data_IF_493944770755
#
_entry.id   IF_493944770755
#
_cell.length_a   1.000
_cell.length_b   1.000
_cell.length_c   1.000
_cell.angle_alpha   90.00
_cell.angle_beta   90.00
_cell.angle_gamma   90.00
#
_symmetry.space_group_name_H-M   'P 1'
#
loop_
_entity.id
_entity.type
_entity.pdbx_description
1 polymer ?
#
# COMPACT_ATOMS: atom_id res chain seq x y z
N UNK A 1 -29.53 -20.81 43.99
CA UNK A 1 -28.14 -20.10 43.55
C UNK A 1 -27.39 -20.12 42.05
N UNK A 2 -28.12 -21.20 41.25
CA UNK A 2 -28.11 -21.54 39.89
C UNK A 2 -28.95 -20.79 39.16
N UNK A 3 -30.02 -20.08 39.47
CA UNK A 3 -31.00 -19.10 38.55
C UNK A 3 -29.79 -17.84 38.07
N UNK A 4 -29.27 -17.40 40.10
CA UNK A 4 -28.43 -15.96 39.72
C UNK A 4 -27.43 -16.04 38.94
N UNK A 5 -26.80 -17.78 38.58
CA UNK A 5 -25.76 -17.12 37.75
C UNK A 5 -25.99 -17.46 36.40
N UNK A 6 -27.26 -17.67 35.86
CA UNK A 6 -27.40 -18.17 34.30
C UNK A 6 -28.41 -17.28 34.23
N UNK A 7 -29.08 -16.37 34.55
CA UNK A 7 -30.24 -15.86 34.04
C UNK A 7 -31.68 -16.49 33.50
N UNK A 8 -31.87 -17.66 33.47
CA UNK A 8 -32.22 -18.15 33.57
C UNK A 8 -33.76 -19.00 34.15
N UNK A 9 -34.99 -17.58 34.13
CA UNK A 9 -36.36 -18.00 34.66
C UNK A 9 -37.01 -19.14 35.20
N UNK A 10 -36.65 -19.97 33.74
CA UNK A 10 -36.93 -21.60 33.85
C UNK A 10 -36.62 -22.57 34.11
N UNK A 11 -34.90 -22.38 35.43
CA UNK A 11 -34.81 -23.28 36.12
C UNK A 11 -36.03 -23.13 37.94
N UNK A 12 -36.21 -21.92 38.07
CA UNK A 12 -37.06 -21.64 38.91
C UNK A 12 -38.39 -22.55 38.98
N UNK A 13 -39.17 -22.41 37.42
CA UNK A 13 -40.13 -23.06 37.50
C UNK A 13 -40.05 -24.80 37.59
N UNK A 14 -39.05 -25.10 37.54
CA UNK A 14 -38.69 -26.77 37.47
C UNK A 14 -38.75 -27.05 38.63
N UNK A 15 -37.77 -25.87 39.87
CA UNK A 15 -37.68 -26.97 41.23
C UNK A 15 -38.82 -26.19 42.15
N UNK A 16 -39.36 -25.35 41.78
CA UNK A 16 -41.60 -25.08 42.47
C UNK A 16 -42.51 -26.37 42.02
N UNK A 17 -42.31 -27.03 40.83
CA UNK A 17 -43.25 -27.78 40.63
C UNK A 17 -42.84 -29.33 40.81
N UNK A 18 -41.72 -29.35 41.47
CA UNK A 18 -41.03 -30.40 42.25
C UNK A 18 -40.92 -30.94 43.62
N UNK A 19 -42.45 -30.88 44.29
CA UNK A 19 -41.45 -30.52 45.42
C UNK A 19 -41.91 -32.35 46.05
N UNK A 20 -41.58 -33.07 45.36
CA UNK A 20 -41.82 -34.75 45.70
C UNK A 20 -40.27 -35.56 45.33
N UNK A 21 -39.43 -34.82 44.05
CA UNK A 21 -38.47 -35.90 43.86
C UNK A 21 -37.01 -35.08 43.47
N UNK A 22 -36.58 -36.14 43.81
CA UNK A 22 -34.65 -35.26 43.36
C UNK A 22 -34.96 -34.88 42.13
N UNK A 23 -34.86 -33.35 42.21
CA UNK A 23 -34.23 -32.78 40.76
C UNK A 23 -32.78 -33.00 40.08
N UNK A 24 -33.12 -34.09 38.79
CA UNK A 24 -32.04 -34.76 38.11
C UNK A 24 -31.43 -33.38 37.38
N UNK A 25 -30.34 -32.85 38.34
CA UNK A 25 -29.54 -31.34 37.62
C UNK A 25 -29.16 -31.76 36.46
N UNK A 26 -28.62 -33.08 36.23
CA UNK A 26 -27.74 -33.44 35.08
C UNK A 26 -28.70 -33.42 33.98
N UNK A 27 -29.79 -33.74 34.08
CA UNK A 27 -31.26 -33.73 32.69
C UNK A 27 -31.68 -32.47 32.19
N UNK A 28 -32.39 -31.63 33.55
CA UNK A 28 -32.07 -30.06 33.59
C UNK A 28 -30.85 -29.63 32.45
N UNK A 29 -29.74 -29.58 32.95
CA UNK A 29 -28.73 -29.17 31.96
C UNK A 29 -28.28 -29.59 30.97
N UNK A 30 -28.61 -30.87 30.98
CA UNK A 30 -28.22 -31.49 29.32
C UNK A 30 -29.95 -31.24 28.44
N UNK A 31 -30.82 -30.62 28.77
CA UNK A 31 -31.86 -30.13 28.42
C UNK A 31 -32.02 -28.89 27.61
N UNK A 32 -30.96 -28.05 28.88
CA UNK A 32 -30.63 -26.47 28.23
C UNK A 32 -29.77 -26.51 27.12
N UNK A 33 -28.78 -27.43 27.50
CA UNK A 33 -27.78 -27.37 26.68
C UNK A 33 -28.04 -28.11 25.12
N UNK A 34 -29.41 -28.95 25.02
CA UNK A 34 -29.82 -29.18 23.75
C UNK A 34 -30.59 -28.12 23.10
N UNK A 35 -31.11 -27.46 24.06
CA UNK A 35 -32.36 -26.27 23.17
C UNK A 35 -31.36 -24.74 22.76
N UNK A 36 -30.42 -24.51 23.57
CA UNK A 36 -29.42 -23.80 23.45
C UNK A 36 -28.54 -24.58 21.46
N UNK A 37 -28.01 -25.41 21.76
CA UNK A 37 -27.76 -25.66 20.11
C UNK A 37 -28.45 -25.76 19.39
N UNK A 38 -30.00 -26.21 19.88
CA UNK A 38 -31.40 -25.83 18.59
C UNK A 38 -31.49 -24.62 18.55
N UNK A 39 -31.37 -23.57 19.73
CA UNK A 39 -30.96 -21.71 18.90
C UNK A 39 -30.36 -21.84 17.74
N UNK A 40 -29.33 -21.99 18.60
CA UNK A 40 -27.61 -21.86 17.92
C UNK A 40 -27.54 -22.21 16.50
N UNK A 41 -28.38 -23.58 15.99
CA UNK A 41 -28.10 -24.03 14.46
C UNK A 41 -29.19 -23.38 13.67
N UNK A 42 -30.53 -22.96 14.52
CA UNK A 42 -31.22 -21.94 13.85
C UNK A 42 -31.44 -21.16 13.79
N UNK A 43 -30.64 -20.19 14.04
CA UNK A 43 -30.10 -18.35 13.87
C UNK A 43 -29.50 -18.96 13.11
N UNK A 44 -27.91 -19.60 13.50
CA UNK A 44 -27.02 -19.37 11.78
C UNK A 44 -27.67 -20.18 10.62
N UNK A 45 -28.59 -21.19 10.79
CA UNK A 45 -29.13 -21.29 9.23
C UNK A 45 -29.73 -20.41 8.68
N UNK A 46 -30.54 -19.08 9.72
CA UNK A 46 -31.39 -17.87 9.16
C UNK A 46 -30.62 -16.84 8.56
N UNK A 47 -29.20 -16.95 9.86
CA UNK A 47 -28.43 -15.56 8.70
C UNK A 47 -27.42 -15.81 7.46
N UNK A 48 -27.39 -17.75 7.31
CA UNK A 48 -26.93 -18.48 6.37
C UNK A 48 -27.76 -17.64 4.81
N UNK A 49 -29.21 -17.84 5.26
CA UNK A 49 -30.01 -17.46 4.36
C UNK A 49 -30.31 -16.07 3.86
N UNK A 50 -30.26 -15.41 4.69
CA UNK A 50 -30.55 -14.16 4.46
C UNK A 50 -29.29 -13.57 4.41
N UNK A 51 -27.74 -14.11 4.48
CA UNK A 51 -26.70 -13.53 3.73
C UNK A 51 -26.85 -14.17 2.01
N UNK A 52 -27.05 -15.96 2.16
CA UNK A 52 -27.21 -16.28 0.83
C UNK A 52 -28.35 -14.95 -0.21
N UNK A 53 -29.19 -14.78 0.22
CA UNK A 53 -30.29 -14.00 0.00
C UNK A 53 -29.91 -12.24 -0.60
N UNK A 54 -28.94 -12.03 0.34
CA UNK A 54 -28.35 -10.69 0.24
C UNK A 54 -27.25 -10.91 -0.73
N UNK A 55 -26.31 -11.77 -0.78
CA UNK A 55 -25.80 -12.11 -2.31
C UNK A 55 -26.32 -12.29 -3.50
N UNK A 56 -27.20 -12.84 -3.25
CA UNK A 56 -27.95 -13.38 -4.92
C UNK A 56 -28.57 -11.65 -5.32
N UNK A 57 -29.00 -10.87 -4.69
CA UNK A 57 -29.16 -9.37 -4.69
C UNK A 57 -28.37 -8.59 -5.51
N UNK A 58 -27.17 -8.81 -4.82
CA UNK A 58 -26.09 -8.12 -4.83
C UNK A 58 -25.66 -8.27 -6.33
N UNK A 59 -25.16 -9.41 -6.70
CA UNK A 59 -25.56 -10.16 -8.11
C UNK A 59 -25.91 -9.57 -9.11
N UNK A 60 -27.60 -9.76 -8.71
CA UNK A 60 -28.28 -9.21 -9.85
C UNK A 60 -28.41 -7.75 -10.21
N UNK A 61 -28.18 -6.60 -8.87
CA UNK A 61 -27.41 -5.47 -9.01
C UNK A 61 -26.46 -5.32 -9.97
N UNK A 62 -25.34 -6.22 -10.06
CA UNK A 62 -24.04 -6.09 -10.41
C UNK A 62 -24.48 -6.37 -12.07
N UNK A 63 -25.25 -7.56 -12.15
CA UNK A 63 -25.79 -7.62 -13.86
C UNK A 63 -26.41 -6.64 -14.36
N UNK A 64 -27.16 -5.81 -13.74
CA UNK A 64 -28.19 -4.78 -14.38
C UNK A 64 -27.30 -3.30 -14.20
N UNK A 65 -25.97 -3.31 -13.28
CA UNK A 65 -24.72 -2.16 -13.77
C UNK A 65 -24.12 -2.44 -15.10
N UNK A 66 -24.19 -3.65 -15.34
CA UNK A 66 -23.31 -4.20 -16.68
C UNK A 66 -24.18 -3.82 -17.78
N UNK A 67 -25.37 -4.19 -17.48
CA UNK A 67 -26.46 -3.75 -18.83
C UNK A 67 -26.58 -2.62 -19.09
N UNK A 68 -26.32 -1.41 -18.33
CA UNK A 68 -26.15 -0.01 -18.06
C UNK A 68 -27.50 0.71 -17.52
N UNK A 69 -28.18 -0.18 -16.56
CA UNK A 69 -29.55 0.61 -16.27
C UNK A 69 -28.46 1.57 -14.94
N UNK A 70 -29.16 2.86 -14.65
CA UNK A 70 -29.17 3.83 -13.80
C UNK A 70 -29.86 3.72 -12.65
N UNK A 71 -29.31 4.00 -11.70
CA UNK A 71 -28.64 4.12 -9.66
C UNK A 71 -30.91 4.04 -9.87
N UNK A 72 -31.23 5.08 -10.00
CA UNK A 72 -32.67 5.67 -10.07
C UNK A 72 -33.62 3.99 -10.47
N UNK A 73 -33.60 3.69 -11.89
CA UNK A 73 -34.04 2.67 -12.47
C UNK A 73 -33.91 1.05 -11.13
N UNK A 74 -32.58 1.14 -10.72
CA UNK A 74 -32.33 -0.23 -9.86
C UNK A 74 -32.67 0.16 -8.38
N UNK A 75 -32.67 1.24 -7.90
CA UNK A 75 -33.04 1.19 -6.30
C UNK A 75 -34.76 1.54 -5.96
N UNK A 76 -35.88 1.44 -7.50
CA UNK A 76 -36.94 1.18 -7.79
C UNK A 76 -37.26 -0.19 -7.09
N UNK A 77 -36.35 -0.98 -7.13
CA UNK A 77 -36.12 -2.78 -6.41
C UNK A 77 -35.39 -2.94 -5.27
N UNK A 78 -34.35 -2.38 -5.29
CA UNK A 78 -33.43 -2.54 -4.38
C UNK A 78 -33.04 -2.00 -3.30
N UNK A 79 -32.93 -2.31 -2.18
CA UNK A 79 -32.67 -1.21 -1.32
C UNK A 79 -30.71 -0.37 -1.76
N UNK A 80 -30.92 1.16 -0.99
CA UNK A 80 -29.77 2.24 -1.35
C UNK A 80 -28.27 1.47 -1.05
N UNK A 81 -28.44 0.65 -0.30
CA UNK A 81 -27.64 -0.23 0.86
C UNK A 81 -26.91 -1.30 -0.23
N UNK A 82 -28.15 -2.40 -0.72
CA UNK A 82 -27.13 -3.18 -1.81
C UNK A 82 -26.84 -2.48 -3.01
N UNK A 83 -27.46 -1.56 -3.52
CA UNK A 83 -27.14 -1.15 -4.36
C UNK A 83 -25.78 -0.32 -4.48
N UNK A 84 -25.30 0.59 -3.31
CA UNK A 84 -23.93 0.58 -2.98
C UNK A 84 -22.60 -0.41 -2.95
N UNK A 85 -23.09 -1.08 -2.48
CA UNK A 85 -22.45 -2.25 -2.32
C UNK A 85 -22.23 -3.35 -3.57
N UNK A 86 -23.21 -3.37 -4.16
CA UNK A 86 -22.99 -3.71 -5.81
C UNK A 86 -22.25 -2.78 -6.60
N UNK A 87 -22.72 -1.68 -6.53
CA UNK A 87 -21.58 -0.51 -7.52
C UNK A 87 -20.39 -0.65 -7.15
N UNK A 88 -19.97 -0.52 -5.82
CA UNK A 88 -18.66 -0.88 -5.65
C UNK A 88 -17.73 -2.24 -5.65
N UNK A 89 -18.79 -3.52 -5.98
CA UNK A 89 -18.19 -4.97 -6.60
C UNK A 89 -18.05 -4.67 -8.23
N UNK A 90 -19.36 -3.69 -8.54
CA UNK A 90 -18.90 -3.84 -10.38
C UNK A 90 -17.57 -3.12 -10.58
N UNK A 91 -17.40 -1.91 -10.02
CA UNK A 91 -16.44 -0.74 -9.57
C UNK A 91 -14.57 -1.55 -10.02
N UNK A 92 -14.77 -2.40 -8.76
CA UNK A 92 -13.61 -3.21 -8.66
C UNK A 92 -13.33 -4.07 -9.88
N UNK A 93 -14.48 -5.18 -10.48
CA UNK A 93 -14.52 -6.36 -11.38
C UNK A 93 -13.87 -5.20 -12.46
N UNK A 94 -14.53 -3.73 -12.90
CA UNK A 94 -14.16 -3.15 -14.47
C UNK A 94 -12.73 -2.66 -13.90
N UNK A 95 -11.86 -2.38 -12.82
CA UNK A 95 -10.98 -1.86 -12.52
C UNK A 95 -9.82 -3.19 -12.79
N UNK A 96 -10.02 -4.64 -12.29
CA UNK A 96 -9.48 -5.63 -12.36
C UNK A 96 -9.52 -5.95 -13.62
N UNK A 97 -10.37 -5.79 -15.09
CA UNK A 97 -10.85 -6.13 -16.16
C UNK A 97 -9.24 -5.21 -16.74
N UNK A 98 -9.99 -3.83 -16.58
CA UNK A 98 -9.03 -2.72 -17.21
C UNK A 98 -7.25 -2.96 -16.75
N UNK A 99 -6.99 -3.75 -15.28
CA UNK A 99 -5.82 -4.02 -15.09
C UNK A 99 -4.92 -5.08 -15.97
N UNK A 100 -5.83 -6.37 -16.46
CA UNK A 100 -5.86 -7.34 -16.52
C UNK A 100 -5.50 -6.78 -18.36
N UNK A 101 -6.22 -5.99 -19.07
CA UNK A 101 -5.45 -5.56 -20.45
C UNK A 101 -4.47 -4.69 -20.27
N UNK A 102 -3.98 -4.11 -19.21
CA UNK A 102 -2.79 -3.64 -19.38
C UNK A 102 -1.41 -4.53 -19.14
N UNK A 103 -1.93 -4.98 -18.42
CA UNK A 103 -0.90 -6.58 -18.18
C UNK A 103 -0.75 -7.21 -19.26
N UNK A 104 -1.87 -7.90 -19.62
CA UNK A 104 -1.22 -8.40 -20.92
C UNK A 104 -0.38 -7.44 -22.15
N UNK A 105 -1.13 -6.39 -22.52
CA UNK A 105 -0.27 -5.60 -22.86
C UNK A 105 0.86 -5.30 -22.90
N UNK A 106 1.58 -5.07 -21.20
CA UNK A 106 2.32 -4.61 -20.64
C UNK A 106 3.39 -6.28 -21.07
N UNK A 107 2.88 -7.30 -20.74
CA UNK A 107 3.63 -8.19 -20.87
C UNK A 107 4.19 -8.34 -22.50
N UNK A 108 3.57 -8.43 -22.90
CA UNK A 108 4.35 -7.86 -24.65
C UNK A 108 5.22 -7.54 -24.84
N UNK A 109 5.17 -5.97 -24.46
CA UNK A 109 6.00 -5.12 -24.39
C UNK A 109 7.67 -5.43 -23.98
N UNK A 110 7.76 -6.41 -22.63
CA UNK A 110 8.66 -6.41 -21.45
C UNK A 110 9.06 -7.66 -22.31
N UNK A 111 8.57 -8.44 -23.25
CA UNK A 111 8.83 -9.68 -24.00
C UNK A 111 9.79 -9.00 -24.81
N UNK A 112 9.63 -8.12 -25.68
CA UNK A 112 9.75 -7.66 -26.79
C UNK A 112 11.03 -6.21 -26.17
N UNK A 113 11.09 -5.97 -25.30
CA UNK A 113 12.29 -5.26 -24.59
C UNK A 113 13.62 -5.86 -24.05
N UNK A 114 14.57 -4.89 -24.52
CA UNK A 114 16.07 -5.91 -24.19
C UNK A 114 16.80 -4.77 -22.87
N UNK A 115 16.34 -3.49 -22.71
CA UNK A 115 16.49 -2.50 -21.74
C UNK A 115 15.22 -1.84 -20.94
N UNK A 116 14.88 -2.44 -20.44
CA UNK A 116 13.96 -1.82 -19.70
C UNK A 116 14.26 -0.74 -18.28
N UNK A 117 13.81 0.27 -18.03
CA UNK A 117 14.26 0.93 -16.89
C UNK A 117 12.62 1.32 -16.15
N UNK A 118 13.02 1.43 -14.94
CA UNK A 118 11.49 1.39 -13.75
C UNK A 118 11.88 2.64 -13.53
N UNK A 119 11.08 3.41 -13.08
CA UNK A 119 10.68 4.83 -12.14
C UNK A 119 9.67 4.74 -11.68
N UNK A 120 10.05 5.47 -10.00
CA UNK A 120 9.30 4.86 -9.10
C UNK A 120 9.03 5.87 -7.75
N UNK A 121 7.79 6.46 -7.34
CA UNK A 121 7.91 7.48 -6.23
C UNK A 121 6.98 6.34 -5.67
N UNK A 122 6.17 7.70 -4.45
CA UNK A 122 6.02 6.93 -3.11
C UNK A 122 4.77 6.15 -3.19
N UNK A 123 3.89 6.46 -4.34
CA UNK A 123 2.74 5.41 -4.51
C UNK A 123 3.08 3.89 -5.08
N UNK A 124 4.51 3.53 -5.50
CA UNK A 124 4.65 2.45 -5.50
C UNK A 124 5.09 1.69 -3.91
N UNK A 125 4.89 1.87 -3.12
CA UNK A 125 5.13 1.90 -1.58
C UNK A 125 3.28 1.66 -0.93
N UNK A 126 3.00 2.30 -1.44
CA UNK A 126 1.88 2.34 -0.83
C UNK A 126 0.81 1.06 -0.07
N UNK A 127 0.82 0.25 -1.65
CA UNK A 127 0.18 -1.34 -1.26
C UNK A 127 1.80 -2.40 0.13
N UNK A 128 2.33 -2.20 -0.01
CA UNK A 128 3.01 -2.42 1.22
C UNK A 128 2.85 -1.71 2.38
N UNK A 129 1.77 -0.48 2.92
CA UNK A 129 1.63 -0.01 4.19
C UNK A 129 2.17 1.15 4.47
N UNK A 130 2.77 2.14 3.29
CA UNK A 130 3.49 2.91 3.26
C UNK A 130 3.06 4.23 2.82
N UNK A 131 2.41 5.31 3.62
CA UNK A 131 1.60 6.36 2.87
C UNK A 131 2.56 6.96 1.91
N UNK A 132 1.82 7.70 0.89
CA UNK A 132 2.42 8.50 0.29
C UNK A 132 2.67 9.67 0.79
N UNK A 133 2.90 10.86 -0.23
CA UNK A 133 3.30 12.57 0.68
C UNK A 133 1.93 13.26 0.15
N UNK A 134 1.27 13.05 -0.69
CA UNK A 134 0.30 14.07 -1.11
C UNK A 134 -0.57 13.52 -1.09
N UNK A 135 -0.74 12.57 -1.35
CA UNK A 135 -2.35 12.28 -2.09
C UNK A 135 -3.59 12.61 -0.57
N UNK A 136 -4.84 12.46 -0.53
CA UNK A 136 -5.90 12.47 0.36
C UNK A 136 -4.95 12.02 1.20
N UNK A 137 -5.24 10.68 1.60
CA UNK A 137 -4.69 9.91 2.84
C UNK A 137 -3.06 10.39 2.65
N UNK A 138 -2.16 10.88 2.51
CA UNK A 138 -0.79 10.58 2.48
C UNK A 138 -0.60 11.65 4.04
N UNK A 139 0.92 11.51 3.95
CA UNK A 139 1.88 12.16 4.91
C UNK A 139 1.47 13.73 5.48
N UNK A 140 1.52 14.41 4.19
CA UNK A 140 1.27 15.73 4.42
C UNK A 140 -0.10 16.35 4.61
N UNK A 141 -0.96 15.17 4.64
CA UNK A 141 -2.56 15.70 4.30
C UNK A 141 -3.16 14.86 5.81
N UNK A 142 -2.14 14.21 7.27
CA UNK A 142 -2.64 13.53 8.17
C UNK A 142 -2.18 14.66 9.14
N UNK A 143 -3.61 15.00 9.44
CA UNK A 143 -3.66 16.32 10.59
C UNK A 143 -3.03 15.88 12.08
N UNK A 144 -2.02 15.95 12.39
CA UNK A 144 -0.88 15.83 14.21
C UNK A 144 -0.76 17.15 14.34
N UNK A 145 -1.83 17.05 15.74
CA UNK A 145 -1.32 18.73 16.22
C UNK A 145 -0.08 19.00 17.18
N UNK A 146 1.01 18.09 16.73
CA UNK A 146 2.16 18.39 17.30
C UNK A 146 2.90 19.13 16.15
N UNK A 147 2.43 18.60 14.72
CA UNK A 147 3.44 19.24 13.83
C UNK A 147 2.33 19.92 12.93
N UNK A 148 1.21 20.10 13.15
CA UNK A 148 0.09 21.32 12.23
C UNK A 148 0.63 22.43 11.97
N UNK A 149 1.54 23.12 12.82
CA UNK A 149 2.22 24.33 13.07
C UNK A 149 3.33 24.54 12.04
N UNK A 150 3.95 23.59 11.19
CA UNK A 150 5.03 22.98 10.56
C UNK A 150 4.44 23.35 8.92
N UNK A 151 5.02 23.52 7.85
CA UNK A 151 5.12 23.36 6.44
C UNK A 151 5.23 21.58 6.65
N UNK A 152 5.12 20.87 6.09
CA UNK A 152 4.93 19.46 5.68
C UNK A 152 6.37 19.63 5.10
N UNK A 153 6.42 20.10 4.06
CA UNK A 153 8.11 20.11 3.19
C UNK A 153 9.30 20.43 4.38
N UNK A 154 8.88 21.26 5.23
CA UNK A 154 10.22 21.96 6.66
C UNK A 154 10.25 21.28 7.28
N UNK A 155 9.43 20.21 7.58
CA UNK A 155 10.08 18.81 8.77
C UNK A 155 10.97 17.83 8.62
N UNK A 156 11.04 18.09 6.40
CA UNK A 156 12.23 17.28 6.11
C UNK A 156 12.74 17.66 5.60
N UNK A 157 13.50 19.18 5.70
CA UNK A 157 14.30 20.06 5.35
C UNK A 157 15.68 19.79 6.19
N UNK A 158 16.82 20.21 5.81
CA UNK A 158 18.02 20.89 6.15
C UNK A 158 17.93 21.99 7.09
N UNK A 159 17.30 22.78 6.65
CA UNK A 159 17.00 23.95 7.77
C UNK A 159 15.98 23.80 8.90
N UNK A 160 15.41 22.57 9.12
CA UNK A 160 14.77 21.86 9.82
C UNK A 160 15.76 21.37 10.96
N UNK A 161 16.73 20.37 10.72
CA UNK A 161 17.24 19.23 10.85
C UNK A 161 18.65 20.54 11.62
N UNK A 162 19.33 21.26 11.11
CA UNK A 162 19.95 22.18 11.76
C UNK A 162 19.29 23.29 12.54
N UNK A 163 18.24 23.82 12.67
CA UNK A 163 18.03 25.03 13.29
C UNK A 163 16.94 24.64 14.62
N UNK A 164 16.32 23.22 14.63
CA UNK A 164 15.08 22.66 15.30
C UNK A 164 15.19 21.28 14.80
N UNK A 165 16.82 20.72 15.04
CA UNK A 165 16.90 18.97 15.18
C UNK A 165 15.98 18.13 16.35
N UNK A 166 15.77 18.57 17.37
CA UNK A 166 14.87 17.96 18.22
C UNK A 166 13.15 17.42 17.35
N UNK A 167 12.65 18.71 16.42
CA UNK A 167 11.31 18.70 15.85
C UNK A 167 11.91 17.56 14.68
N UNK A 168 12.68 17.84 13.79
CA UNK A 168 13.17 17.11 13.23
C UNK A 168 13.50 15.20 13.45
N UNK A 169 13.95 15.12 14.67
CA UNK A 169 13.87 14.10 14.60
C UNK A 169 12.65 12.94 15.28
N UNK A 170 12.29 13.86 15.66
CA UNK A 170 10.68 13.82 16.42
C UNK A 170 10.05 13.26 15.63
N UNK A 171 9.96 13.72 14.37
CA UNK A 171 9.00 14.04 13.15
C UNK A 171 9.44 12.56 12.20
N UNK A 172 11.03 12.48 12.57
CA UNK A 172 11.32 11.13 11.84
C UNK A 172 11.08 9.95 11.88
N UNK A 173 11.54 9.96 13.71
CA UNK A 173 10.70 9.06 13.95
C UNK A 173 10.10 8.50 14.06
N UNK A 174 8.82 9.32 13.71
CA UNK A 174 7.51 8.85 13.89
C UNK A 174 6.63 8.56 12.72
N UNK A 175 7.52 9.34 11.52
CA UNK A 175 6.52 9.46 10.09
C UNK A 175 7.39 8.42 9.13
N UNK A 176 8.75 7.99 9.64
CA UNK A 176 9.65 7.61 8.41
C UNK A 176 10.24 6.66 8.63
N UNK A 177 9.90 5.87 9.69
CA UNK A 177 10.27 4.36 10.08
C UNK A 177 9.53 3.21 8.65
N UNK A 178 9.73 2.48 8.22
CA UNK A 178 9.78 1.65 7.42
C UNK A 178 10.35 0.21 7.69
N UNK A 179 10.89 0.20 9.19
CA UNK A 179 11.25 -1.28 9.37
C UNK A 179 10.24 -1.79 9.62
N UNK A 180 10.55 -3.07 9.08
CA UNK A 180 10.09 -4.55 9.67
C UNK A 180 8.77 -4.36 7.93
N UNK A 181 8.39 -3.37 7.37
CA UNK A 181 7.29 -3.24 6.10
C UNK A 181 7.97 -4.19 4.96
N UNK A 182 7.51 -4.87 4.38
CA UNK A 182 7.56 -5.97 3.93
C UNK A 182 7.48 -5.37 2.02
N UNK A 183 7.86 -5.84 1.05
CA UNK A 183 7.77 -5.36 -0.31
C UNK A 183 6.64 -5.82 -0.81
N UNK A 184 5.84 -5.06 -1.74
CA UNK A 184 4.73 -5.17 -2.28
C UNK A 184 4.53 -6.27 -3.60
N UNK A 185 3.87 -7.10 -4.89
CA UNK A 185 3.87 -7.47 -5.64
C UNK A 185 4.88 -6.85 -6.86
N UNK A 186 4.51 -5.33 -6.67
CA UNK A 186 5.78 -4.76 -7.73
C UNK A 186 6.97 -4.96 -7.54
N UNK A 187 7.21 -4.32 -6.22
CA UNK A 187 8.87 -4.72 -5.90
C UNK A 187 8.90 -6.07 -6.17
N UNK A 188 8.53 -7.12 -6.31
CA UNK A 188 9.22 -8.76 -6.57
C UNK A 188 9.60 -8.78 -8.05
N UNK A 189 8.41 -8.63 -8.62
CA UNK A 189 8.03 -8.37 -10.17
C UNK A 189 9.34 -7.72 -10.79
N UNK A 190 9.41 -6.52 -10.14
CA UNK A 190 10.73 -5.60 -10.59
C UNK A 190 12.22 -6.62 -10.16
N UNK A 191 12.37 -7.22 -9.59
CA UNK A 191 13.52 -8.09 -8.94
C UNK A 191 13.19 -9.20 -10.20
N UNK A 192 12.45 -9.95 -10.72
CA UNK A 192 12.48 -10.88 -10.90
C UNK A 192 13.00 -10.77 -12.40
N UNK A 193 12.23 -9.26 -13.00
CA UNK A 193 12.70 -8.77 -14.43
C UNK A 193 14.22 -8.23 -14.60
N UNK A 194 14.84 -8.05 -13.21
CA UNK A 194 16.20 -7.51 -13.11
C UNK A 194 17.06 -8.95 -13.45
N UNK A 195 15.95 -10.19 -12.29
CA UNK A 195 17.21 -11.71 -12.86
C UNK A 195 16.90 -12.21 -14.41
N UNK A 196 15.83 -11.98 -15.09
CA UNK A 196 15.70 -12.05 -16.27
C UNK A 196 16.77 -11.44 -17.40
N UNK A 197 17.35 -10.50 -16.82
CA UNK A 197 18.23 -9.70 -17.78
C UNK A 197 17.34 -8.82 -18.53
N UNK A 198 16.10 -8.32 -18.39
CA UNK A 198 15.35 -7.63 -18.96
C UNK A 198 15.44 -6.29 -18.30
N UNK A 199 15.11 -5.48 -16.77
CA UNK A 199 15.30 -4.76 -16.47
C UNK A 199 16.44 -4.33 -15.81
N UNK A 200 17.01 -3.30 -16.33
CA UNK A 200 18.46 -2.90 -16.36
C UNK A 200 18.67 -1.79 -14.94
N UNK A 201 17.75 -0.94 -14.26
CA UNK A 201 17.96 -0.35 -13.49
C UNK A 201 16.16 0.09 -13.14
N UNK A 202 16.44 0.31 -11.50
CA UNK A 202 15.18 0.63 -10.49
C UNK A 202 15.61 2.34 -10.13
N UNK A 203 15.06 3.00 -10.69
CA UNK A 203 14.98 4.42 -10.31
C UNK A 203 13.84 4.59 -9.52
N UNK A 204 14.99 5.25 -8.22
CA UNK A 204 13.60 5.72 -6.84
C UNK A 204 13.61 6.78 -6.36
N UNK A 205 12.58 7.65 -5.99
CA UNK A 205 12.34 8.15 -5.35
C UNK A 205 11.99 8.23 -3.90
N UNK A 206 11.53 6.71 -3.47
CA UNK A 206 11.80 6.48 -2.54
C UNK A 206 12.82 6.02 -1.82
N UNK A 207 13.01 6.15 -0.29
CA UNK A 207 13.59 5.91 0.44
C UNK A 207 13.51 4.61 1.46
N UNK A 208 12.50 3.79 1.36
CA UNK A 208 12.42 2.90 2.74
C UNK A 208 13.55 1.88 2.30
N UNK A 209 13.79 1.09 0.88
CA UNK A 209 14.91 -0.08 0.72
C UNK A 209 13.92 -1.13 0.61
N UNK A 210 12.54 -0.85 -0.19
CA UNK A 210 12.07 -2.00 -0.38
C UNK A 210 12.42 -2.75 -1.94
N UNK A 211 12.81 -2.02 -3.05
CA UNK A 211 13.34 -2.73 -4.07
C UNK A 211 14.88 -3.51 -3.59
N UNK A 212 15.89 -3.05 -2.74
CA UNK A 212 16.72 -4.06 -2.26
C UNK A 212 15.98 -5.23 -1.59
N UNK A 213 15.52 -4.81 -0.79
CA UNK A 213 15.07 -6.15 0.26
C UNK A 213 14.14 -6.95 -1.01
N UNK A 214 12.99 -6.51 -2.23
CA UNK A 214 12.59 -7.66 -2.76
C UNK A 214 13.59 -8.32 -3.97
N UNK A 215 15.14 -7.95 -3.72
CA UNK A 215 16.21 -8.18 -4.72
C UNK A 215 16.24 -7.96 -5.44
N UNK A 216 15.62 -6.65 -5.93
CA UNK A 216 16.61 -6.16 -6.91
C UNK A 216 18.12 -5.51 -6.48
N UNK A 217 18.91 -5.47 -7.45
CA UNK A 217 20.43 -4.89 -7.01
C UNK A 217 20.71 -3.55 -7.95
N UNK A 218 20.04 -3.25 -8.81
CA UNK A 218 20.79 -2.04 -9.48
C UNK A 218 19.80 -0.73 -9.32
N UNK A 219 19.65 -0.45 -8.00
CA UNK A 219 18.58 0.53 -7.47
C UNK A 219 19.35 1.93 -7.36
N UNK A 220 18.91 2.46 -8.31
CA UNK A 220 19.70 4.18 -8.30
C UNK A 220 18.23 5.05 -7.43
N UNK A 221 18.82 5.44 -6.34
CA UNK A 221 18.37 6.18 -5.19
C UNK A 221 18.53 7.72 -5.51
N UNK A 222 17.67 8.01 -6.30
CA UNK A 222 17.96 9.55 -6.08
C UNK A 222 17.12 10.53 -4.99
N UNK A 223 16.83 9.95 -3.96
CA UNK A 223 16.42 11.03 -2.33
C UNK A 223 17.47 9.86 -1.51
N UNK A 224 18.28 9.29 -1.31
CA UNK A 224 18.74 8.26 -0.69
C UNK A 224 18.31 7.37 0.16
N UNK A 225 18.76 6.37 1.46
CA UNK A 225 17.47 5.51 1.90
C UNK A 225 17.63 5.81 3.64
N UNK A 226 16.28 5.26 3.90
CA UNK A 226 16.27 5.49 5.87
C UNK A 226 17.62 4.05 6.40
N UNK A 227 17.79 3.31 5.69
CA UNK A 227 18.24 1.95 5.94
C UNK A 227 19.88 2.12 6.46
N UNK A 228 20.10 3.70 6.07
CA UNK A 228 21.50 3.74 6.88
C UNK A 228 21.61 4.98 7.28
N UNK A 229 22.70 5.40 8.00
CA UNK A 229 22.88 6.54 8.72
C UNK A 229 24.18 7.28 8.73
N UNK A 230 24.67 8.36 8.96
CA UNK A 230 25.53 9.13 9.12
C UNK A 230 26.36 9.97 9.66
N UNK A 231 27.50 10.05 10.61
CA UNK A 231 27.73 11.68 11.44
C UNK A 231 27.87 12.49 10.18
N UNK A 232 27.70 13.77 10.20
CA UNK A 232 27.78 15.08 9.71
C UNK A 232 28.74 15.75 9.76
N UNK A 233 29.54 15.13 10.79
CA UNK A 233 31.39 15.71 10.93
C UNK A 233 32.25 15.05 10.53
N UNK A 234 32.29 13.25 11.06
CA UNK A 234 33.43 12.93 10.57
C UNK A 234 32.69 11.47 10.03
N UNK A 235 31.95 11.57 8.94
CA UNK A 235 31.34 10.90 8.20
C UNK A 235 31.33 9.40 8.40
N UNK A 236 31.07 8.69 9.82
CA UNK A 236 31.30 7.85 10.31
C UNK A 236 30.05 7.32 9.67
N UNK A 237 29.86 5.89 9.72
CA UNK A 237 28.54 5.51 9.18
C UNK A 237 28.05 4.72 10.45
N UNK A 238 26.31 4.55 10.34
CA UNK A 238 25.47 3.84 11.67
C UNK A 238 24.39 2.96 10.79
N UNK A 239 24.15 1.98 11.52
CA UNK A 239 22.52 1.32 10.92
C UNK A 239 21.30 2.57 11.55
N UNK A 240 20.51 1.91 10.29
CA UNK A 240 19.00 2.35 10.79
C UNK A 240 18.35 2.54 12.07
N UNK A 241 18.72 1.55 13.17
CA UNK A 241 18.34 1.25 14.05
C UNK A 241 18.94 2.45 15.01
N UNK A 242 19.84 3.22 14.84
CA UNK A 242 21.29 4.31 15.56
C UNK A 242 20.05 5.30 16.16
N UNK A 243 19.17 5.83 14.92
CA UNK A 243 18.25 6.92 14.82
C UNK A 243 17.25 6.16 15.54
N UNK A 244 16.61 5.67 15.36
CA UNK A 244 14.94 5.04 16.01
C UNK A 244 14.98 4.14 17.54
N UNK A 245 15.90 3.40 17.55
CA UNK A 245 16.25 2.99 19.03
C UNK A 245 17.10 4.39 19.72
N UNK A 246 17.08 5.45 19.45
CA UNK A 246 18.80 6.50 20.35
C UNK A 246 17.62 7.28 20.97
N UNK A 247 17.89 7.03 22.52
CA UNK A 247 16.95 7.10 23.62
C UNK A 247 17.46 9.28 23.62
N UNK A 248 18.18 9.82 23.28
CA UNK A 248 18.39 11.20 22.26
C UNK A 248 17.61 11.67 21.74
N UNK A 249 17.09 13.03 22.20
CA UNK A 249 16.03 13.69 21.33
C UNK A 249 16.81 14.02 20.31
N UNK A 250 17.92 14.08 19.70
CA UNK A 250 18.99 14.36 18.46
C UNK A 250 19.95 13.22 18.98
N UNK A 251 20.35 12.43 17.71
CA UNK A 251 21.35 11.03 18.12
C UNK A 251 22.80 11.63 17.70
N UNK A 252 23.67 11.41 18.60
CA UNK A 252 25.07 12.28 18.46
C UNK A 252 26.02 10.92 18.27
N UNK A 253 27.52 11.35 17.19
CA UNK A 253 28.38 10.47 17.25
C UNK A 253 28.85 9.91 18.50
N UNK A 254 29.06 8.90 18.51
CA UNK A 254 30.03 8.16 19.62
C UNK A 254 31.63 8.39 19.21
N UNK A 255 32.10 9.38 18.06
CA UNK A 255 33.49 9.33 18.05
C UNK A 255 33.51 10.43 18.32
N UNK A 256 33.03 11.72 17.78
CA UNK A 256 32.71 13.14 17.90
C UNK A 256 32.17 13.58 18.09
N UNK A 257 31.14 13.64 18.66
CA UNK A 257 29.77 14.33 19.05
C UNK A 257 28.96 14.82 17.88
N UNK A 258 29.39 14.80 16.80
CA UNK A 258 28.61 15.55 15.68
C UNK A 258 27.08 14.87 16.21
N UNK A 259 26.34 15.87 15.11
CA UNK A 259 24.84 15.37 14.71
C UNK A 259 25.25 13.70 14.00
N UNK A 260 24.22 12.66 14.16
CA UNK A 260 24.02 11.64 13.31
C UNK A 260 23.01 11.61 12.78
N UNK A 261 22.50 11.85 11.01
CA UNK A 261 21.81 11.96 10.50
C UNK A 261 21.46 10.88 9.55
N UNK A 262 19.93 10.90 9.20
CA UNK A 262 19.54 9.57 7.96
C UNK A 262 20.24 10.06 6.87
N UNK A 263 20.91 8.99 5.98
CA UNK A 263 21.57 9.37 4.69
C UNK A 263 20.35 9.22 3.71
N UNK A 264 19.44 10.02 3.49
CA UNK A 264 18.57 10.90 3.09
C UNK A 264 18.71 12.18 2.72
N UNK A 265 18.24 12.39 1.46
CA UNK A 265 18.05 13.96 0.77
C UNK A 265 17.07 14.48 1.18
N UNK A 266 17.44 15.80 2.10
CA UNK A 266 16.42 16.68 2.50
C UNK A 266 16.04 17.72 1.42
N UNK A 267 14.49 18.74 1.96
CA UNK A 267 14.74 19.30 1.18
C UNK A 267 15.44 20.40 1.52
N UNK A 268 16.08 21.21 -0.03
CA UNK A 268 17.25 21.99 0.06
C UNK A 268 18.22 21.82 0.27
N UNK A 269 18.20 20.32 0.11
CA UNK A 269 19.79 19.42 -0.43
C UNK A 269 19.99 19.31 -2.01
N UNK A 270 20.92 18.90 -1.84
CA UNK A 270 21.28 18.45 -3.60
C UNK A 270 21.11 16.84 -3.33
N UNK A 271 20.66 16.07 -5.16
CA UNK A 271 20.40 14.41 -5.12
C UNK A 271 22.30 14.09 -4.68
N UNK A 272 21.92 12.58 -4.22
CA UNK A 272 23.79 11.97 -3.88
C UNK A 272 24.25 12.48 -5.18
N UNK A 273 25.60 12.58 -5.41
CA UNK A 273 26.45 12.55 -6.37
C UNK A 273 26.47 11.77 -7.10
N UNK A 274 26.38 11.45 -8.56
CA UNK A 274 26.27 11.05 -9.37
C UNK A 274 24.61 10.01 -9.47
N UNK A 275 24.15 10.26 -9.15
CA UNK A 275 22.48 9.30 -9.10
C UNK A 275 21.82 10.12 -9.98
N UNK A 276 22.05 11.82 -10.33
CA UNK A 276 21.17 11.71 -11.36
C UNK A 276 21.84 11.19 -12.86
N UNK A 277 23.27 11.63 -12.75
CA UNK A 277 23.89 11.39 -13.91
C UNK A 277 23.33 9.62 -14.57
N UNK A 278 23.28 8.86 -13.43
CA UNK A 278 23.64 7.53 -13.82
C UNK A 278 22.47 7.46 -14.21
N UNK A 279 20.94 7.92 -13.79
CA UNK A 279 19.39 7.40 -13.69
C UNK A 279 19.21 8.24 -15.54
N UNK A 280 20.10 9.28 -15.82
CA UNK A 280 20.04 9.60 -17.03
C UNK A 280 20.41 9.17 -18.31
N UNK A 281 21.77 8.69 -17.69
CA UNK A 281 22.60 7.37 -18.81
C UNK A 281 21.03 5.87 -18.91
N UNK A 282 20.54 5.94 -17.74
CA UNK A 282 20.15 4.69 -17.94
C UNK A 282 18.72 4.53 -18.68
N UNK A 283 18.33 6.12 -18.50
CA UNK A 283 17.02 6.43 -19.47
C UNK A 283 17.29 6.80 -20.70
N UNK A 284 18.22 7.13 -20.91
CA UNK A 284 18.53 7.47 -22.58
C UNK A 284 19.01 5.94 -23.20
N UNK A 285 19.41 4.66 -22.46
CA UNK A 285 19.85 3.65 -23.04
C UNK A 285 18.35 2.49 -23.40
N UNK A 286 17.74 3.60 -22.24
CA UNK A 286 16.25 2.35 -22.27
C UNK A 286 15.74 2.25 -23.41
N UNK A 287 15.27 1.09 -23.80
CA UNK A 287 14.06 0.50 -25.02
C UNK A 287 12.36 1.15 -24.38
N UNK A 288 12.45 0.35 -23.14
CA UNK A 288 10.90 0.94 -22.29
C UNK A 288 11.13 1.59 -21.15
N UNK A 289 10.47 2.46 -21.09
CA UNK A 289 10.29 3.32 -19.73
C UNK A 289 9.26 3.09 -18.91
N UNK A 290 8.94 2.60 -17.80
CA UNK A 290 8.19 2.29 -16.79
C UNK A 290 7.77 3.41 -15.73
N UNK A 291 7.38 3.99 -15.67
CA UNK A 291 6.97 5.39 -14.92
C UNK A 291 5.82 5.01 -14.04
N UNK A 292 5.68 4.83 -12.63
CA UNK A 292 4.71 4.45 -11.90
C UNK A 292 4.91 5.41 -10.45
N UNK A 293 3.03 5.24 -9.99
CA UNK A 293 3.27 5.48 -8.49
C UNK A 293 4.20 6.86 -8.05
N UNK A 294 4.16 7.90 -8.90
CA UNK A 294 4.80 9.39 -8.76
C UNK A 294 4.03 10.40 -9.30
N UNK A 295 3.98 11.71 -8.50
CA UNK A 295 2.89 12.73 -9.10
C UNK A 295 3.87 13.66 -10.24
N UNK A 296 5.36 13.43 -10.53
CA UNK A 296 6.08 14.00 -11.19
C UNK A 296 6.27 15.54 -10.48
N UNK A 297 6.17 15.60 -9.22
CA UNK A 297 6.02 17.10 -8.33
C UNK A 297 7.11 17.88 -7.95
N UNK A 298 8.24 16.97 -7.66
CA UNK A 298 9.61 16.86 -6.99
C UNK A 298 10.82 17.12 -8.26
N UNK A 299 11.09 18.17 -7.88
CA UNK A 299 12.13 18.64 -9.42
C UNK A 299 13.77 18.58 -8.24
N UNK A 300 14.76 17.97 -9.06
CA UNK A 300 14.67 17.70 -10.28
C UNK A 300 14.71 16.10 -11.10
N UNK A 301 14.11 15.26 -9.97
CA UNK A 301 13.73 14.22 -10.45
C UNK A 301 12.91 13.82 -11.59
N UNK A 302 11.18 14.90 -11.47
CA UNK A 302 10.45 14.70 -12.37
C UNK A 302 11.17 15.01 -13.76
N UNK A 303 11.67 15.72 -13.80
CA UNK A 303 12.53 16.34 -15.35
C UNK A 303 12.86 15.04 -15.97
N UNK A 304 13.43 13.94 -15.20
CA UNK A 304 14.50 12.49 -15.69
C UNK A 304 13.55 11.62 -17.04
N UNK A 305 11.95 12.23 -16.52
CA UNK A 305 10.97 11.80 -17.49
C UNK A 305 11.23 12.14 -18.82
N UNK A 306 11.80 13.10 -19.24
CA UNK A 306 12.00 13.71 -20.73
C UNK A 306 13.03 13.29 -21.64
N UNK A 307 14.04 12.42 -20.51
CA UNK A 307 15.48 12.52 -21.41
C UNK A 307 15.10 10.68 -21.78
N UNK A 308 13.71 10.11 -21.69
CA UNK A 308 13.51 8.78 -22.37
C UNK A 308 13.01 9.39 -23.99
N UNK A 309 13.74 8.23 -24.83
CA UNK A 309 13.66 8.32 -26.37
C UNK A 309 13.29 6.77 -27.15
N UNK A 310 13.34 6.15 -26.26
CA UNK A 310 12.74 4.95 -26.66
C UNK A 310 11.32 4.47 -27.03
N UNK A 311 11.24 3.11 -27.67
CA UNK A 311 9.90 2.79 -28.02
C UNK A 311 9.02 3.10 -27.50
N UNK A 312 8.92 2.49 -25.79
CA UNK A 312 7.43 2.45 -24.85
C UNK A 312 7.55 3.00 -23.88
N UNK A 313 6.87 3.58 -23.69
CA UNK A 313 6.56 4.51 -22.53
C UNK A 313 5.27 3.79 -21.57
N UNK A 314 5.76 3.65 -20.46
CA UNK A 314 4.39 3.03 -19.98
C UNK A 314 3.95 3.50 -18.59
N UNK A 315 2.79 4.21 -17.76
CA UNK A 315 2.54 5.03 -16.92
C UNK A 315 1.24 4.48 -15.97
N UNK A 316 2.33 3.96 -14.51
CA UNK A 316 1.62 3.01 -13.92
C UNK A 316 0.70 4.19 -12.95
N UNK A 317 -0.60 4.71 -13.07
CA UNK A 317 -0.62 5.71 -11.78
C UNK A 317 -2.22 5.25 -10.93
N UNK A 318 -2.04 5.95 -9.97
CA UNK A 318 -3.50 6.26 -9.27
C UNK A 318 -4.29 7.37 -10.39
N UNK A 319 -3.59 8.39 -10.27
CA UNK A 319 -4.22 9.58 -11.08
C UNK A 319 -3.51 9.64 -12.44
N UNK A 320 -3.74 10.13 -13.42
CA UNK A 320 -3.09 10.77 -14.30
C UNK A 320 -1.90 11.84 -14.75
N UNK A 321 -0.83 11.36 -15.66
CA UNK A 321 0.24 12.04 -15.80
C UNK A 321 -0.03 13.09 -16.99
N UNK A 322 0.26 14.02 -17.38
CA UNK A 322 0.32 15.01 -18.52
C UNK A 322 1.57 14.39 -19.07
N UNK A 323 1.03 13.12 -19.80
CA UNK A 323 2.33 12.75 -21.29
C UNK A 323 0.94 12.80 -22.25
N UNK A 324 1.94 13.11 -23.52
CA UNK A 324 1.62 13.02 -24.85
C UNK A 324 2.05 11.62 -25.41
N UNK A 325 1.31 10.82 -24.87
CA UNK A 325 1.05 9.44 -24.84
C UNK A 325 0.38 8.72 -26.62
N UNK A 326 1.55 7.71 -27.18
CA UNK A 326 1.19 7.08 -28.02
C UNK A 326 0.61 5.94 -27.93
N UNK A 327 -0.99 6.01 -28.33
CA UNK A 327 -1.84 4.75 -28.17
C UNK A 327 -1.17 3.00 -29.23
N UNK A 328 -0.87 3.07 -29.37
CA UNK A 328 0.09 2.05 -30.07
C UNK A 328 1.45 1.61 -29.48
N UNK A 329 1.90 2.97 -29.17
CA UNK A 329 3.33 2.51 -28.39
C UNK A 329 3.61 2.29 -26.95
N UNK A 330 2.53 3.01 -26.04
CA UNK A 330 2.59 3.89 -24.70
C UNK A 330 1.52 2.95 -24.13
N UNK A 331 1.64 2.76 -22.87
CA UNK A 331 0.50 2.04 -22.24
C UNK A 331 0.42 3.27 -20.79
N UNK A 332 -0.83 3.60 -20.76
CA UNK A 332 -1.17 4.39 -19.42
C UNK A 332 -2.35 3.86 -18.73
N UNK A 333 -2.26 3.44 -17.88
CA UNK A 333 -2.93 2.82 -16.90
C UNK A 333 -3.33 3.22 -15.48
N UNK A 334 -4.83 4.22 -15.57
CA UNK A 334 -5.05 4.89 -13.80
C UNK A 334 -5.97 3.32 -13.25
N UNK A 335 -4.80 3.27 -12.19
CA UNK A 335 -5.34 2.37 -11.05
C UNK A 335 -4.63 1.83 -10.20
N UNK A 336 -5.01 1.06 -9.07
CA UNK A 336 -3.85 -0.09 -8.42
C UNK A 336 -2.66 -0.63 -9.54
N UNK A 337 -1.44 -0.35 -9.72
CA UNK A 337 -0.66 -0.99 -10.32
C UNK A 337 -0.43 -2.35 -9.39
N UNK A 338 -0.53 -2.72 -8.61
CA UNK A 338 -0.44 -4.10 -7.38
C UNK A 338 -1.36 -5.06 -8.42
N UNK A 339 -2.34 -4.41 -9.04
CA UNK A 339 -3.65 -5.53 -9.86
C UNK A 339 -2.38 -5.98 -11.22
N UNK A 340 -2.02 -5.09 -11.55
CA UNK A 340 -1.36 -5.20 -12.88
C UNK A 340 -0.28 -5.81 -12.55
N UNK A 341 0.82 -5.77 -11.61
CA UNK A 341 2.17 -6.69 -11.42
C UNK A 341 1.75 -8.09 -10.60
N UNK A 342 0.46 -8.24 -10.17
CA UNK A 342 0.33 -9.14 -9.69
C UNK A 342 -0.86 -10.04 -10.91
N UNK A 343 -1.38 -9.72 -12.21
CA UNK A 343 -1.31 -10.60 -13.20
C UNK A 343 -0.26 -10.99 -14.09
N UNK A 344 0.99 -10.20 -14.01
CA UNK A 344 2.33 -10.23 -14.59
C UNK A 344 2.82 -11.16 -14.19
N UNK A 345 2.76 -11.37 -12.75
CA UNK A 345 3.61 -12.39 -11.76
C UNK A 345 3.15 -14.15 -12.06
N UNK A 346 1.47 -14.00 -12.79
CA UNK A 346 1.23 -15.01 -12.89
C UNK A 346 1.21 -15.33 -14.66
N UNK A 347 1.94 -14.48 -15.44
CA UNK A 347 2.48 -14.46 -16.84
C UNK A 347 2.92 -15.81 -17.02
N UNK A 348 3.81 -16.49 -18.03
CA UNK A 348 4.72 -17.71 -18.79
C UNK A 348 5.98 -16.56 -18.24
N UNK A 349 6.89 -17.47 -17.95
CA UNK A 349 8.47 -16.97 -17.91
C UNK A 349 8.52 -15.55 -17.00
N UNK A 350 7.31 -15.05 -16.28
CA UNK A 350 8.04 -14.47 -14.48
C UNK A 350 7.70 -15.24 -13.73
N UNK A 351 7.62 -16.74 -13.30
CA UNK A 351 7.81 -17.18 -12.35
C UNK A 351 8.74 -18.23 -12.36
#
# INVERSE_FOLDING_TARGET
MISVMTDAPYLMNIADNNRRGKVNMCNALKKLQDESKLLGRQEGRQEGLETGRSEERIKAIVSMLELGLTKEQIITKYSEEEYKKAEAEYKRAQELLRASQAADRLYEFIMGSENIVFFGGAGVSTESGIPDFRSKDGLYNQHDVEFDKYEPEYLLSAECLHHKPKVFFEFYRQKMDARGIQPNITHKVLAELEKMGKLKAVITQNIDGLHQLAGSKNVIELHGATTRNYCEKCRKKYPSDYIYESKEAVPHCTVCGGIVRPDVTLYGEQLPAGAYESAVKAIKEADMFIVAGTSLKVYPAAGLVWDFKGNHLVVLNREPLDFKLNAQNDIEYTGSMGDVFAKLDNMPHMG
#
